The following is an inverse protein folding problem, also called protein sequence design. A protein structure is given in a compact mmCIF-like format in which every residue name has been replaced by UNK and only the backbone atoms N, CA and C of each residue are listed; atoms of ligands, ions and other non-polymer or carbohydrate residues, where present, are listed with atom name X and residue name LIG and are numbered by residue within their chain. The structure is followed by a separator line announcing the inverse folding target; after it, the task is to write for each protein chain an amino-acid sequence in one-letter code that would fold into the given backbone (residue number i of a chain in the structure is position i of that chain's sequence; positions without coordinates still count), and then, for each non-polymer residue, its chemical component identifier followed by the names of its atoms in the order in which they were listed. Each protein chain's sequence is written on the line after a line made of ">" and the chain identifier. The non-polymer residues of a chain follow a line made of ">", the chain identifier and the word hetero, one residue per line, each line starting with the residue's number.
data_IF_102732198451
#
_entry.id   IF_102732198451
#
_cell.length_a   1.000
_cell.length_b   1.000
_cell.length_c   1.000
_cell.angle_alpha   90.00
_cell.angle_beta   90.00
_cell.angle_gamma   90.00
#
_symmetry.space_group_name_H-M   'P 1'
#
loop_
_entity.id
_entity.type
_entity.pdbx_description
1 polymer ?
#
# COMPACT_ATOMS: atom_id res chain seq x y z
N UNK A 1 -12.54 -3.00 28.00
CA UNK A 1 -12.63 -4.59 28.30
C UNK A 1 -12.16 -4.97 26.99
N UNK A 2 -10.82 -6.41 27.21
CA UNK A 2 -9.97 -6.66 26.91
C UNK A 2 -10.53 -7.67 25.80
N UNK A 3 -10.75 -8.02 24.32
CA UNK A 3 -10.81 -9.08 23.55
C UNK A 3 -9.68 -9.73 23.28
N UNK A 4 -9.18 -10.78 23.00
CA UNK A 4 -8.19 -11.78 23.05
C UNK A 4 -9.01 -13.09 22.33
N UNK A 5 -8.13 -13.01 21.06
CA UNK A 5 -8.08 -14.27 20.30
C UNK A 5 -7.00 -15.14 20.52
N UNK A 6 -8.00 -16.83 20.47
CA UNK A 6 -7.17 -18.09 21.07
C UNK A 6 -6.95 -18.72 19.57
N UNK A 7 -5.40 -18.94 19.19
CA UNK A 7 -5.69 -19.29 18.14
C UNK A 7 -4.60 -20.57 18.16
N UNK A 8 -4.66 -21.86 17.43
CA UNK A 8 -4.49 -23.19 18.11
C UNK A 8 -3.65 -23.25 16.43
N UNK A 9 -2.27 -23.51 16.99
CA UNK A 9 -0.55 -23.75 16.04
C UNK A 9 -0.53 -24.97 16.64
N UNK A 10 0.65 -25.02 15.42
CA UNK A 10 1.29 -26.65 15.76
C UNK A 10 1.82 -26.78 17.25
N UNK A 11 2.64 -26.14 17.65
CA UNK A 11 3.20 -26.47 18.74
C UNK A 11 2.13 -25.84 19.98
N UNK A 12 0.87 -25.37 19.97
CA UNK A 12 -0.01 -25.25 20.99
C UNK A 12 -0.84 -24.21 20.99
N UNK A 13 -1.26 -23.41 21.97
CA UNK A 13 -1.86 -22.19 21.63
C UNK A 13 -1.42 -20.92 21.82
N UNK A 14 -1.94 -19.85 20.66
CA UNK A 14 -1.40 -18.84 21.11
C UNK A 14 -2.65 -17.41 21.28
N UNK A 15 -2.52 -17.19 22.16
CA UNK A 15 -2.96 -16.02 22.87
C UNK A 15 -3.15 -15.10 22.14
N UNK A 16 -3.61 -13.73 22.05
CA UNK A 16 -3.02 -12.24 21.15
C UNK A 16 -4.56 -11.79 21.38
N UNK A 17 -4.01 -10.25 21.67
CA UNK A 17 -4.97 -9.03 21.84
C UNK A 17 -5.50 -8.92 20.21
N UNK A 18 -6.95 -9.00 20.48
CA UNK A 18 -7.39 -8.92 18.87
C UNK A 18 -6.81 -7.83 18.18
N UNK A 19 -6.73 -6.66 18.86
CA UNK A 19 -6.40 -5.38 18.03
C UNK A 19 -4.56 -5.58 17.32
N UNK A 20 -3.90 -6.28 18.29
CA UNK A 20 -2.92 -6.73 17.73
C UNK A 20 -2.84 -7.78 16.37
N UNK A 21 -3.61 -8.51 16.45
CA UNK A 21 -3.61 -9.37 15.76
C UNK A 21 -4.40 -8.86 14.24
N UNK A 22 -5.24 -7.96 14.14
CA UNK A 22 -5.67 -6.70 13.27
C UNK A 22 -4.73 -5.89 12.47
N UNK A 23 -3.50 -5.25 13.66
CA UNK A 23 -2.80 -4.62 13.14
C UNK A 23 -1.46 -5.60 12.08
N UNK A 24 -1.03 -6.59 12.99
CA UNK A 24 -0.60 -7.68 12.66
C UNK A 24 -1.25 -8.02 10.68
N UNK A 25 -2.45 -8.41 11.09
CA UNK A 25 -2.81 -8.79 9.27
C UNK A 25 -3.06 -7.48 8.34
N UNK A 26 -3.37 -6.30 8.88
CA UNK A 26 -2.94 -5.31 7.98
C UNK A 26 -1.61 -4.94 7.22
N UNK A 27 -0.32 -4.97 8.08
CA UNK A 27 0.79 -5.42 7.67
C UNK A 27 1.22 -5.69 6.66
N UNK A 28 0.53 -7.32 6.63
CA UNK A 28 0.92 -8.35 6.30
C UNK A 28 0.52 -8.47 4.71
N UNK A 29 -1.05 -7.65 4.72
CA UNK A 29 -1.98 -6.88 3.63
C UNK A 29 -0.51 -6.13 2.80
N UNK A 30 -0.52 -5.14 3.41
CA UNK A 30 0.25 -3.90 3.18
C UNK A 30 1.47 -4.50 2.63
N UNK A 31 2.36 -5.55 3.01
CA UNK A 31 3.54 -5.70 2.49
C UNK A 31 2.97 -7.05 1.01
N UNK A 32 1.83 -7.60 0.89
CA UNK A 32 1.90 -8.09 -0.08
C UNK A 32 1.13 -7.31 -1.53
N UNK A 33 0.89 -6.76 -1.05
CA UNK A 33 0.53 -5.21 -2.11
C UNK A 33 1.82 -4.89 -2.52
N UNK A 34 2.65 -4.44 -1.89
CA UNK A 34 3.91 -3.89 -2.12
C UNK A 34 4.55 -5.37 -2.79
N UNK A 35 4.64 -6.63 -2.82
CA UNK A 35 5.01 -7.24 -3.38
C UNK A 35 4.29 -8.12 -5.05
N UNK A 36 3.22 -7.61 -4.91
CA UNK A 36 2.12 -7.53 -5.87
C UNK A 36 2.66 -6.36 -7.32
N UNK A 37 2.68 -4.81 -6.59
CA UNK A 37 3.50 -4.13 -7.13
C UNK A 37 5.08 -4.32 -7.85
N UNK A 38 5.78 -4.89 -7.13
CA UNK A 38 7.34 -5.35 -7.45
C UNK A 38 7.19 -6.19 -8.48
N UNK A 39 6.23 -7.24 -8.57
CA UNK A 39 5.96 -8.26 -9.36
C UNK A 39 5.71 -8.00 -10.53
N UNK A 40 5.22 -6.82 -11.04
CA UNK A 40 4.43 -6.05 -12.25
C UNK A 40 6.22 -5.28 -12.80
N UNK A 41 6.54 -5.17 -13.89
CA UNK A 41 7.70 -4.95 -14.67
C UNK A 41 7.08 -3.42 -14.99
N UNK A 42 6.14 -3.56 -16.18
CA UNK A 42 5.31 -2.38 -16.62
C UNK A 42 4.89 -1.17 -15.55
N UNK A 43 4.61 -1.79 -14.13
CA UNK A 43 3.91 -0.55 -13.27
C UNK A 43 5.29 0.27 -12.75
N UNK A 44 6.69 -0.81 -12.69
CA UNK A 44 7.51 -0.60 -11.92
C UNK A 44 8.53 0.42 -12.43
N UNK A 45 8.25 0.21 -13.89
CA UNK A 45 9.24 0.89 -15.04
C UNK A 45 8.34 2.41 -14.57
N UNK A 46 7.01 2.72 -15.14
CA UNK A 46 6.28 3.59 -14.97
C UNK A 46 6.22 4.41 -13.48
N UNK A 47 6.76 3.36 -12.33
CA UNK A 47 6.64 3.78 -11.44
C UNK A 47 8.15 4.84 -11.19
N UNK A 48 9.43 4.04 -11.92
CA UNK A 48 10.55 4.99 -11.95
C UNK A 48 10.41 5.82 -12.55
N UNK A 49 10.19 5.89 -14.23
CA UNK A 49 9.92 7.13 -14.99
C UNK A 49 9.24 8.06 -13.79
N UNK A 50 7.86 8.01 -13.17
CA UNK A 50 7.62 9.22 -12.45
C UNK A 50 8.37 9.58 -11.74
N UNK A 51 9.44 8.87 -11.03
CA UNK A 51 10.04 9.39 -9.73
C UNK A 51 11.05 9.89 -10.64
N UNK A 52 11.42 9.99 -11.71
CA UNK A 52 12.39 11.07 -12.42
C UNK A 52 11.77 11.75 -12.84
N UNK A 53 10.70 12.22 -13.08
CA UNK A 53 9.82 13.33 -13.52
C UNK A 53 10.05 14.41 -12.46
N UNK A 54 9.24 14.26 -11.15
CA UNK A 54 9.31 14.47 -10.32
C UNK A 54 10.68 15.56 -9.44
N UNK A 55 11.87 14.47 -9.78
CA UNK A 55 13.48 14.86 -9.22
C UNK A 55 13.39 15.54 -10.30
N UNK A 56 12.94 15.90 -11.55
CA UNK A 56 13.87 16.91 -12.29
C UNK A 56 12.94 18.56 -12.23
N UNK A 57 11.59 18.16 -12.07
CA UNK A 57 10.43 19.37 -11.60
C UNK A 57 9.37 19.14 -13.11
N UNK A 58 9.34 17.86 -13.71
CA UNK A 58 8.45 17.90 -14.67
C UNK A 58 6.93 17.42 -14.30
N UNK A 59 6.44 18.54 -13.11
CA UNK A 59 5.29 18.04 -12.29
C UNK A 59 4.28 19.77 -13.12
N UNK A 60 2.97 19.48 -13.04
CA UNK A 60 1.70 19.95 -13.45
C UNK A 60 0.93 20.27 -12.00
N UNK A 61 1.50 21.60 -11.81
CA UNK A 61 0.42 21.78 -10.43
C UNK A 61 -0.74 21.95 -11.42
N UNK A 62 -2.31 21.37 -11.11
CA UNK A 62 -3.10 22.34 -11.01
C UNK A 62 -3.85 22.23 -10.05
N UNK A 63 -4.57 23.47 -10.18
CA UNK A 63 -4.95 24.52 -9.26
C UNK A 63 -6.75 24.35 -9.28
N UNK A 64 -7.41 23.91 -10.59
CA UNK A 64 -8.62 23.30 -10.59
C UNK A 64 -8.90 22.45 -11.22
N UNK A 65 -10.26 22.17 -11.18
CA UNK A 65 -10.92 20.34 -11.77
C UNK A 65 -11.18 20.66 -13.26
N UNK A 66 -11.45 22.02 -13.64
CA UNK A 66 -11.35 22.48 -14.84
C UNK A 66 -10.16 22.26 -15.56
N UNK A 67 -9.03 22.89 -14.93
CA UNK A 67 -7.89 22.55 -15.49
C UNK A 67 -7.53 21.21 -15.48
N UNK A 68 -7.62 20.41 -14.59
CA UNK A 68 -7.53 18.78 -14.69
C UNK A 68 -7.93 18.22 -16.17
N UNK A 69 -9.15 18.39 -16.11
CA UNK A 69 -9.95 18.00 -17.32
C UNK A 69 -9.66 18.07 -18.87
N UNK A 70 -9.17 19.58 -18.90
CA UNK A 70 -8.20 20.24 -20.05
C UNK A 70 -6.83 19.08 -20.41
N UNK A 71 -6.31 18.65 -19.33
CA UNK A 71 -4.55 17.82 -19.25
C UNK A 71 -5.43 16.27 -20.26
N UNK A 72 -6.57 15.75 -19.64
CA UNK A 72 -7.36 14.02 -20.00
C UNK A 72 -7.33 14.43 -21.14
N UNK A 73 -7.91 15.13 -22.22
CA UNK A 73 -8.08 15.20 -23.98
C UNK A 73 -7.41 15.40 -24.84
#
# INVERSE_FOLDING_TARGET
>A
MIEVLRIKEADGNVIIKKEDFEKLIAELESLIETLEVLGDRDLMEQIKKSEEDILKGNIVKVESVDEFKKLLK
#
